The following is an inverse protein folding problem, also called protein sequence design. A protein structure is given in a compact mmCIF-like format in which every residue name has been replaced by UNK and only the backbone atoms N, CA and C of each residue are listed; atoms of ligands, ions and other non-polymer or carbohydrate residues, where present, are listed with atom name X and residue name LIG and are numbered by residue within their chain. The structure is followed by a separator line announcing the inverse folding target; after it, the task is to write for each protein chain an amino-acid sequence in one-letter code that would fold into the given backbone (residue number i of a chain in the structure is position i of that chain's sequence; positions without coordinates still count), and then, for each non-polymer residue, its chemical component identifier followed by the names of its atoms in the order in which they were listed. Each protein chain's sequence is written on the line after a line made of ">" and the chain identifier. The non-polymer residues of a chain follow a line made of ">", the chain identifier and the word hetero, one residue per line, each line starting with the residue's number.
data_IF_706521599114
#
_entry.id   IF_706521599114
#
_cell.length_a   1.000
_cell.length_b   1.000
_cell.length_c   1.000
_cell.angle_alpha   90.00
_cell.angle_beta   90.00
_cell.angle_gamma   90.00
#
_symmetry.space_group_name_H-M   'P 1'
#
loop_
_entity.id
_entity.type
_entity.pdbx_description
1 polymer ?
2 water ?
#
# COMPACT_ATOMS: atom_id res chain seq x y z
N UNK A 1 -17.39 20.91 -13.38
CA UNK A 1 -17.17 19.47 -13.36
C UNK A 1 -15.98 19.08 -12.48
N UNK A 2 -15.43 20.04 -11.75
CA UNK A 2 -14.33 19.79 -10.81
C UNK A 2 -14.84 20.07 -9.40
N UNK A 3 -14.80 19.05 -8.55
CA UNK A 3 -15.38 19.20 -7.23
C UNK A 3 -14.41 19.88 -6.27
N UNK A 4 -14.97 20.55 -5.26
CA UNK A 4 -14.20 20.90 -4.08
C UNK A 4 -14.12 19.66 -3.20
N UNK A 5 -12.94 19.38 -2.65
CA UNK A 5 -12.70 18.11 -1.96
C UNK A 5 -12.04 18.38 -0.61
N UNK A 6 -12.56 17.75 0.45
CA UNK A 6 -11.92 17.77 1.76
C UNK A 6 -12.03 16.39 2.38
N UNK A 7 -10.89 15.74 2.65
CA UNK A 7 -10.91 14.42 3.29
C UNK A 7 -10.95 14.62 4.80
N UNK A 8 -11.85 13.90 5.48
CA UNK A 8 -11.98 13.98 6.94
C UNK A 8 -11.08 12.92 7.58
N UNK A 9 -9.78 13.23 7.60
CA UNK A 9 -8.80 12.28 8.09
C UNK A 9 -9.01 11.95 9.56
N UNK A 10 -9.57 12.89 10.34
CA UNK A 10 -9.79 12.56 11.75
C UNK A 10 -10.89 11.53 11.94
N UNK A 11 -11.66 11.22 10.89
CA UNK A 11 -12.69 10.20 10.92
C UNK A 11 -12.23 8.88 10.30
N UNK A 12 -10.92 8.72 10.09
CA UNK A 12 -10.38 7.53 9.43
C UNK A 12 -10.70 6.26 10.21
N UNK A 13 -11.05 5.20 9.49
CA UNK A 13 -11.36 3.89 10.05
C UNK A 13 -10.17 2.98 9.80
N UNK A 14 -9.76 2.24 10.83
CA UNK A 14 -8.72 1.23 10.70
C UNK A 14 -9.39 -0.06 10.24
N UNK A 15 -9.28 -0.37 8.95
CA UNK A 15 -9.79 -1.63 8.46
C UNK A 15 -8.74 -2.70 8.70
N UNK A 16 -8.60 -3.62 7.77
CA UNK A 16 -7.67 -4.73 7.94
C UNK A 16 -6.27 -4.23 8.29
N UNK A 17 -5.61 -4.93 9.21
CA UNK A 17 -4.25 -4.58 9.62
C UNK A 17 -3.55 -5.90 9.93
N UNK A 18 -2.56 -6.27 9.12
CA UNK A 18 -1.91 -7.58 9.27
C UNK A 18 -0.42 -7.47 8.98
N UNK A 19 0.35 -8.33 9.63
CA UNK A 19 1.74 -8.55 9.27
C UNK A 19 1.76 -9.83 8.45
N UNK A 20 2.11 -9.69 7.17
CA UNK A 20 1.99 -10.77 6.20
C UNK A 20 3.36 -11.41 6.00
N UNK A 21 3.42 -12.74 6.12
CA UNK A 21 4.62 -13.48 5.72
C UNK A 21 4.62 -13.60 4.20
N UNK A 22 5.53 -12.88 3.56
CA UNK A 22 5.61 -12.90 2.10
C UNK A 22 6.27 -14.19 1.61
N UNK A 23 7.32 -14.64 2.30
CA UNK A 23 8.06 -15.83 1.88
C UNK A 23 9.04 -16.20 2.97
N UNK A 24 9.59 -17.42 2.86
CA UNK A 24 10.73 -17.87 3.65
C UNK A 24 11.76 -18.51 2.72
N UNK A 25 13.04 -18.34 3.06
CA UNK A 25 14.14 -19.00 2.35
C UNK A 25 15.04 -19.67 3.38
N UNK A 26 15.33 -20.97 3.19
CA UNK A 26 16.10 -21.72 4.17
C UNK A 26 17.36 -22.31 3.55
N UNK A 27 18.42 -22.41 4.37
CA UNK A 27 19.69 -23.00 3.94
C UNK A 27 20.46 -23.51 5.15
N UNK A 28 21.31 -24.52 4.92
CA UNK A 28 22.07 -25.19 5.98
C UNK A 28 23.54 -25.32 5.59
N UNK A 29 24.41 -25.32 6.61
CA UNK A 29 25.85 -25.21 6.44
C UNK A 29 26.58 -26.29 7.23
N UNK A 30 27.87 -26.45 6.91
CA UNK A 30 28.73 -27.43 7.56
C UNK A 30 30.21 -27.09 7.37
N UNK A 34 31.34 -22.74 4.91
CA UNK A 34 30.70 -21.43 4.88
C UNK A 34 30.35 -21.02 3.45
N UNK A 35 29.23 -21.50 2.94
CA UNK A 35 28.79 -21.21 1.58
C UNK A 35 28.09 -19.86 1.54
N UNK A 36 28.19 -19.19 0.41
CA UNK A 36 27.43 -17.98 0.18
C UNK A 36 25.95 -18.30 -0.03
N UNK A 37 25.12 -17.28 0.12
CA UNK A 37 23.68 -17.42 0.00
C UNK A 37 23.26 -17.36 -1.47
N UNK A 38 22.04 -17.84 -1.73
CA UNK A 38 21.56 -17.95 -3.11
C UNK A 38 21.55 -16.61 -3.83
N UNK A 39 21.07 -15.55 -3.16
CA UNK A 39 20.89 -14.25 -3.79
C UNK A 39 21.49 -13.17 -2.90
N UNK A 40 22.00 -12.13 -3.54
CA UNK A 40 22.48 -10.97 -2.80
C UNK A 40 21.32 -10.09 -2.34
N UNK A 41 20.33 -9.90 -3.21
CA UNK A 41 19.17 -9.07 -2.91
C UNK A 41 17.96 -9.73 -3.55
N UNK A 42 16.79 -9.50 -2.95
CA UNK A 42 15.53 -9.90 -3.56
C UNK A 42 14.73 -8.65 -3.90
N UNK A 43 13.99 -8.70 -5.00
CA UNK A 43 13.24 -7.56 -5.49
C UNK A 43 11.76 -7.90 -5.43
N UNK A 44 10.97 -7.00 -4.84
CA UNK A 44 9.54 -7.21 -4.67
C UNK A 44 8.78 -6.01 -5.21
N UNK A 45 7.57 -6.26 -5.69
CA UNK A 45 6.66 -5.18 -5.99
C UNK A 45 5.95 -4.75 -4.72
N UNK A 46 5.84 -3.44 -4.51
CA UNK A 46 5.15 -2.85 -3.38
C UNK A 46 4.11 -1.89 -3.92
N UNK A 47 2.87 -2.01 -3.44
CA UNK A 47 1.79 -1.19 -3.99
C UNK A 47 1.01 -0.51 -2.89
N UNK A 48 0.42 0.62 -3.26
CA UNK A 48 -0.63 1.28 -2.50
C UNK A 48 -1.77 1.51 -3.47
N UNK A 49 -2.97 1.10 -3.10
CA UNK A 49 -4.12 1.29 -3.98
C UNK A 49 -5.07 2.30 -3.36
N UNK A 50 -5.45 3.30 -4.14
CA UNK A 50 -6.35 4.37 -3.69
C UNK A 50 -7.68 4.25 -4.41
N UNK A 51 -8.78 4.27 -3.65
CA UNK A 51 -10.10 4.11 -4.22
C UNK A 51 -11.04 5.19 -3.71
N UNK A 52 -12.01 5.57 -4.54
CA UNK A 52 -13.08 6.46 -4.13
C UNK A 52 -14.40 5.75 -4.41
N UNK A 53 -15.31 5.79 -3.44
CA UNK A 53 -16.61 5.12 -3.55
C UNK A 53 -17.69 6.14 -3.24
N UNK A 54 -18.82 6.06 -3.96
CA UNK A 54 -19.91 7.00 -3.73
C UNK A 54 -21.18 6.24 -3.41
N UNK A 55 -22.13 6.83 -2.69
CA UNK A 55 -23.43 6.21 -2.49
C UNK A 55 -24.06 5.84 -3.84
N UNK A 56 -24.79 4.73 -3.83
CA UNK A 56 -25.37 4.23 -5.07
C UNK A 56 -26.27 5.28 -5.71
N UNK A 57 -27.04 6.00 -4.90
CA UNK A 57 -28.03 6.99 -5.34
C UNK A 57 -27.50 8.42 -5.34
N UNK A 58 -26.23 8.65 -5.66
CA UNK A 58 -25.66 9.98 -5.52
C UNK A 58 -26.14 10.92 -6.61
N UNK A 59 -26.18 12.22 -6.27
CA UNK A 59 -26.46 13.29 -7.21
C UNK A 59 -25.21 13.79 -7.92
N UNK A 60 -24.03 13.37 -7.48
CA UNK A 60 -22.80 13.82 -8.13
C UNK A 60 -22.84 13.43 -9.61
N UNK A 61 -22.66 14.37 -10.54
CA UNK A 61 -22.77 14.03 -11.96
C UNK A 61 -21.67 13.08 -12.40
N UNK A 62 -22.03 12.12 -13.25
CA UNK A 62 -21.02 11.28 -13.88
C UNK A 62 -20.06 12.16 -14.68
N UNK A 63 -18.76 11.88 -14.54
CA UNK A 63 -17.71 12.69 -15.13
C UNK A 63 -17.08 13.70 -14.20
N UNK A 64 -17.66 13.93 -13.02
CA UNK A 64 -17.09 14.85 -12.05
C UNK A 64 -15.69 14.41 -11.66
N UNK A 65 -14.75 15.35 -11.67
CA UNK A 65 -13.38 15.04 -11.28
C UNK A 65 -13.19 15.32 -9.80
N UNK A 66 -12.49 14.41 -9.12
CA UNK A 66 -12.32 14.44 -7.68
C UNK A 66 -10.83 14.27 -7.41
N UNK A 67 -10.17 15.37 -7.06
CA UNK A 67 -8.74 15.37 -6.75
C UNK A 67 -8.53 15.30 -5.25
N UNK A 68 -7.71 14.36 -4.80
CA UNK A 68 -7.35 14.34 -3.39
C UNK A 68 -5.90 13.93 -3.22
N UNK A 69 -5.37 14.26 -2.05
CA UNK A 69 -3.99 13.98 -1.68
C UNK A 69 -3.96 12.96 -0.56
N UNK A 70 -3.65 11.70 -0.84
CA UNK A 70 -3.64 10.68 0.21
C UNK A 70 -2.55 10.94 1.24
N UNK A 71 -2.69 10.26 2.38
CA UNK A 71 -1.65 10.27 3.40
C UNK A 71 -0.49 9.34 3.04
N UNK A 72 -0.79 8.15 2.52
CA UNK A 72 0.20 7.11 2.28
C UNK A 72 0.54 7.06 0.79
N UNK A 73 1.81 7.32 0.46
CA UNK A 73 2.25 7.39 -0.93
C UNK A 73 3.54 6.61 -1.10
N UNK A 74 3.89 6.36 -2.36
CA UNK A 74 5.13 5.70 -2.74
C UNK A 74 5.97 6.65 -3.60
N UNK A 75 7.25 6.31 -3.75
CA UNK A 75 8.16 6.97 -4.69
C UNK A 75 8.36 8.46 -4.39
N UNK A 76 8.02 8.90 -3.19
CA UNK A 76 8.06 10.32 -2.88
C UNK A 76 7.08 11.13 -3.69
N UNK A 77 6.12 10.46 -4.34
CA UNK A 77 5.10 11.16 -5.09
C UNK A 77 4.25 12.01 -4.17
N UNK A 78 3.98 13.24 -4.60
CA UNK A 78 3.23 14.19 -3.80
C UNK A 78 2.10 14.86 -4.57
N UNK A 79 1.99 14.63 -5.87
CA UNK A 79 0.91 15.22 -6.64
C UNK A 79 -0.42 14.55 -6.31
N UNK A 80 -1.52 15.28 -6.41
CA UNK A 80 -2.83 14.69 -6.11
C UNK A 80 -3.20 13.59 -7.09
N UNK A 81 -4.03 12.68 -6.61
CA UNK A 81 -4.69 11.68 -7.44
C UNK A 81 -5.98 12.29 -7.97
N UNK A 82 -6.25 12.11 -9.27
CA UNK A 82 -7.49 12.58 -9.87
C UNK A 82 -8.36 11.37 -10.20
N UNK A 83 -9.46 11.22 -9.48
CA UNK A 83 -10.50 10.27 -9.85
C UNK A 83 -11.52 10.97 -10.74
N UNK A 84 -12.22 10.19 -11.55
CA UNK A 84 -13.35 10.68 -12.34
C UNK A 84 -14.53 9.79 -12.01
N UNK A 85 -15.56 10.36 -11.38
CA UNK A 85 -16.71 9.56 -11.00
C UNK A 85 -17.36 8.94 -12.24
N UNK A 86 -17.56 7.62 -12.19
CA UNK A 86 -18.16 6.87 -13.27
C UNK A 86 -17.18 6.26 -14.27
N UNK A 87 -15.87 6.52 -14.14
CA UNK A 87 -14.93 5.92 -15.09
C UNK A 87 -13.52 5.67 -14.56
N UNK A 88 -13.04 6.44 -13.57
CA UNK A 88 -11.74 6.14 -12.97
C UNK A 88 -11.89 6.33 -11.46
N UNK A 89 -12.04 5.23 -10.73
CA UNK A 89 -12.31 5.29 -9.29
C UNK A 89 -11.27 4.55 -8.47
N UNK A 90 -10.20 4.06 -9.10
CA UNK A 90 -9.13 3.36 -8.40
C UNK A 90 -7.81 3.71 -9.07
N UNK A 91 -6.79 3.95 -8.25
CA UNK A 91 -5.45 4.25 -8.74
C UNK A 91 -4.43 3.48 -7.90
N UNK A 92 -3.45 2.86 -8.56
CA UNK A 92 -2.45 2.03 -7.88
C UNK A 92 -1.07 2.64 -8.06
N UNK A 93 -0.39 2.90 -6.96
CA UNK A 93 1.02 3.23 -6.98
C UNK A 93 1.84 1.95 -6.92
N UNK A 94 3.04 2.00 -7.49
CA UNK A 94 3.91 0.83 -7.53
C UNK A 94 5.35 1.29 -7.34
N UNK A 95 6.08 0.59 -6.47
CA UNK A 95 7.51 0.84 -6.35
C UNK A 95 8.24 -0.50 -6.26
N UNK A 96 9.55 -0.46 -6.47
CA UNK A 96 10.38 -1.64 -6.29
C UNK A 96 10.93 -1.63 -4.88
N UNK A 97 10.71 -2.71 -4.15
CA UNK A 97 11.22 -2.87 -2.79
C UNK A 97 12.37 -3.87 -2.86
N UNK A 98 13.59 -3.39 -2.65
CA UNK A 98 14.79 -4.22 -2.75
C UNK A 98 15.29 -4.55 -1.35
N UNK A 99 15.49 -5.84 -1.08
CA UNK A 99 15.80 -6.34 0.26
C UNK A 99 17.13 -7.07 0.22
N UNK A 100 18.09 -6.62 1.03
CA UNK A 100 19.38 -7.29 1.08
C UNK A 100 19.28 -8.63 1.81
N UNK A 101 19.89 -9.67 1.24
CA UNK A 101 19.92 -11.00 1.83
C UNK A 101 21.19 -11.19 2.64
N UNK A 102 21.21 -12.14 3.57
CA UNK A 102 22.48 -12.48 4.23
C UNK A 102 23.48 -12.97 3.20
N UNK A 103 24.75 -12.58 3.40
CA UNK A 103 25.77 -12.91 2.41
C UNK A 103 26.16 -14.38 2.48
N UNK A 104 26.31 -14.91 3.69
CA UNK A 104 26.83 -16.26 3.89
C UNK A 104 25.98 -17.01 4.90
N UNK A 105 26.11 -18.33 4.87
CA UNK A 105 25.67 -19.21 5.94
C UNK A 105 26.91 -19.55 6.76
N UNK A 106 26.96 -19.09 8.01
CA UNK A 106 28.12 -19.30 8.86
C UNK A 106 28.31 -20.80 9.14
N UNK A 107 29.51 -21.21 9.57
CA UNK A 107 29.76 -22.64 9.77
C UNK A 107 28.81 -23.27 10.79
N UNK A 108 28.42 -24.52 10.51
CA UNK A 108 27.55 -25.31 11.38
C UNK A 108 26.25 -24.57 11.70
N UNK A 109 25.59 -24.08 10.65
CA UNK A 109 24.42 -23.23 10.76
C UNK A 109 23.33 -23.66 9.78
N UNK A 110 22.09 -23.65 10.26
CA UNK A 110 20.90 -23.62 9.40
C UNK A 110 20.34 -22.20 9.45
N UNK A 111 20.13 -21.61 8.28
CA UNK A 111 19.75 -20.21 8.16
C UNK A 111 18.35 -20.12 7.57
N UNK A 112 17.50 -19.32 8.21
CA UNK A 112 16.14 -19.06 7.74
C UNK A 112 15.99 -17.56 7.57
N UNK A 113 15.58 -17.13 6.38
CA UNK A 113 15.15 -15.76 6.15
C UNK A 113 13.63 -15.75 6.08
N UNK A 114 13.00 -14.98 6.97
CA UNK A 114 11.55 -14.79 6.99
C UNK A 114 11.28 -13.38 6.50
N UNK A 115 10.51 -13.26 5.42
CA UNK A 115 10.22 -11.97 4.80
C UNK A 115 8.80 -11.56 5.14
N UNK A 116 8.63 -10.40 5.79
CA UNK A 116 7.30 -9.94 6.18
C UNK A 116 7.09 -8.49 5.78
N UNK A 117 5.82 -8.10 5.67
CA UNK A 117 5.48 -6.68 5.52
C UNK A 117 4.11 -6.42 6.13
N UNK A 118 3.90 -5.16 6.52
CA UNK A 118 2.59 -4.72 6.99
C UNK A 118 1.69 -4.47 5.80
N UNK A 119 0.43 -4.88 5.92
CA UNK A 119 -0.58 -4.59 4.91
C UNK A 119 -1.78 -4.03 5.65
N UNK A 120 -2.26 -2.87 5.21
CA UNK A 120 -3.28 -2.15 5.96
C UNK A 120 -4.36 -1.63 5.02
N UNK A 121 -5.61 -1.69 5.47
CA UNK A 121 -6.71 -1.00 4.79
C UNK A 121 -7.22 0.09 5.72
N UNK A 122 -7.32 1.31 5.21
CA UNK A 122 -7.92 2.41 5.94
C UNK A 122 -8.93 3.09 5.03
N UNK A 123 -9.89 3.79 5.63
CA UNK A 123 -10.92 4.46 4.85
C UNK A 123 -11.32 5.74 5.57
N UNK A 124 -11.79 6.74 4.81
CA UNK A 124 -12.15 8.01 5.44
C UNK A 124 -13.25 8.69 4.63
N UNK A 125 -14.07 9.52 5.28
CA UNK A 125 -15.07 10.30 4.53
C UNK A 125 -14.42 11.37 3.67
N UNK A 126 -15.05 11.66 2.54
CA UNK A 126 -14.58 12.71 1.63
C UNK A 126 -15.75 13.62 1.34
N UNK A 127 -15.68 14.86 1.82
CA UNK A 127 -16.74 15.81 1.54
C UNK A 127 -16.51 16.42 0.16
N UNK A 128 -17.50 16.27 -0.72
CA UNK A 128 -17.44 16.70 -2.11
C UNK A 128 -18.49 17.77 -2.31
N UNK A 129 -18.15 18.83 -3.02
CA UNK A 129 -19.17 19.76 -3.48
C UNK A 129 -18.90 20.10 -4.93
N UNK A 130 -19.94 20.04 -5.75
CA UNK A 130 -19.88 20.43 -7.15
C UNK A 130 -21.09 21.32 -7.39
N UNK A 131 -20.86 22.61 -7.58
CA UNK A 131 -21.99 23.53 -7.63
C UNK A 131 -22.73 23.48 -6.31
N UNK A 132 -24.04 23.30 -6.36
CA UNK A 132 -24.81 23.21 -5.13
C UNK A 132 -25.00 21.77 -4.66
N UNK A 133 -24.39 20.81 -5.34
CA UNK A 133 -24.52 19.41 -4.96
C UNK A 133 -23.46 19.09 -3.91
N UNK A 134 -23.89 18.48 -2.80
CA UNK A 134 -22.99 18.05 -1.74
C UNK A 134 -23.11 16.55 -1.55
N UNK A 135 -21.98 15.90 -1.33
CA UNK A 135 -21.95 14.46 -1.11
C UNK A 135 -20.83 14.15 -0.14
N UNK A 136 -20.97 13.06 0.61
CA UNK A 136 -19.86 12.54 1.39
C UNK A 136 -19.51 11.18 0.79
N UNK A 137 -18.41 11.14 0.03
CA UNK A 137 -17.91 9.90 -0.53
C UNK A 137 -17.04 9.19 0.52
N UNK A 138 -16.51 8.03 0.16
CA UNK A 138 -15.61 7.29 1.04
C UNK A 138 -14.34 6.93 0.29
N UNK A 139 -13.20 7.31 0.86
CA UNK A 139 -11.88 7.01 0.32
C UNK A 139 -11.36 5.75 1.00
N UNK A 140 -10.73 4.87 0.22
CA UNK A 140 -10.17 3.62 0.73
C UNK A 140 -8.72 3.53 0.27
N UNK A 141 -7.83 3.22 1.21
CA UNK A 141 -6.41 3.04 0.96
C UNK A 141 -6.02 1.61 1.31
N UNK A 142 -5.51 0.86 0.35
CA UNK A 142 -4.98 -0.48 0.58
C UNK A 142 -3.47 -0.38 0.42
N UNK A 143 -2.75 -0.37 1.54
CA UNK A 143 -1.31 -0.10 1.50
C UNK A 143 -0.48 -1.30 1.92
N UNK A 144 0.74 -1.35 1.39
CA UNK A 144 1.76 -2.32 1.74
C UNK A 144 3.00 -1.57 2.19
N UNK A 145 3.61 -2.02 3.28
CA UNK A 145 4.85 -1.45 3.76
C UNK A 145 6.05 -2.08 3.05
N UNK A 146 7.23 -1.52 3.33
CA UNK A 146 8.46 -2.19 2.95
C UNK A 146 8.62 -3.52 3.66
N UNK A 147 9.39 -4.39 3.04
CA UNK A 147 9.57 -5.75 3.54
C UNK A 147 10.73 -5.79 4.52
N UNK A 148 10.53 -6.51 5.62
CA UNK A 148 11.59 -6.81 6.57
C UNK A 148 12.07 -8.25 6.38
N UNK A 149 13.40 -8.43 6.44
CA UNK A 149 14.02 -9.75 6.39
C UNK A 149 14.55 -10.09 7.78
N UNK A 150 14.02 -11.15 8.38
CA UNK A 150 14.51 -11.65 9.65
C UNK A 150 15.35 -12.89 9.38
N UNK A 151 16.61 -12.86 9.80
CA UNK A 151 17.53 -13.97 9.58
C UNK A 151 17.74 -14.67 10.91
N UNK A 152 17.40 -15.95 10.96
CA UNK A 152 17.56 -16.76 12.15
C UNK A 152 18.60 -17.84 11.87
N UNK A 153 19.54 -18.00 12.79
CA UNK A 153 20.58 -19.02 12.69
C UNK A 153 20.27 -20.13 13.69
N UNK A 154 20.23 -21.37 13.19
CA UNK A 154 19.83 -22.56 13.94
C UNK A 154 21.00 -23.54 14.03
N UNK A 155 20.87 -24.65 14.79
CA UNK A 155 21.84 -25.74 14.62
C UNK A 155 21.82 -26.32 13.21
#
# INVERSE_FOLDING_TARGET
>A
MSASVTVLWDKEIEGSNEVVKVDEMVASNISNVKVEFYLKERHFDRTITHNITLPRATEVPIGTEIQLEPKHRLNGNTEPITFTYGSLESYTELSEDKVTMPEFVEPKTKLIVILTRNENITSAPVEISVGDIKETATYICQSQSGINAEVNTEPL
#
